data_IF_615530622090
#
_entry.id   IF_615530622090
#
_cell.length_a   1.000
_cell.length_b   1.000
_cell.length_c   1.000
_cell.angle_alpha   90.00
_cell.angle_beta   90.00
_cell.angle_gamma   90.00
#
_symmetry.space_group_name_H-M   'P 1'
#
loop_
_entity.id
_entity.type
_entity.pdbx_description
1 polymer ?
#
# COMPACT_ATOMS: atom_id res chain seq x y z
N UNK A 1 0.28 8.35 -6.06
CA UNK A 1 -0.46 8.20 -7.34
C UNK A 1 0.12 9.28 -8.66
N UNK A 2 1.60 8.15 -9.11
CA UNK A 2 2.06 8.91 -10.24
C UNK A 2 1.78 7.98 -11.46
N UNK A 3 1.47 8.67 -12.47
CA UNK A 3 1.65 7.89 -14.11
C UNK A 3 3.52 7.95 -14.31
N UNK A 4 3.87 6.81 -14.67
CA UNK A 4 5.28 6.77 -14.64
C UNK A 4 5.72 6.92 -16.02
N UNK A 5 6.42 8.01 -16.50
CA UNK A 5 6.99 8.55 -17.92
C UNK A 5 8.32 7.59 -18.57
N UNK A 6 8.59 6.56 -18.96
CA UNK A 6 9.73 6.07 -19.69
C UNK A 6 10.81 6.84 -19.59
N UNK A 7 10.47 8.04 -20.23
CA UNK A 7 11.54 9.19 -20.28
C UNK A 7 11.99 10.01 -19.63
N UNK A 8 11.08 9.96 -17.98
CA UNK A 8 11.60 10.66 -17.14
C UNK A 8 12.33 9.99 -15.41
N UNK A 9 12.99 10.28 -14.63
CA UNK A 9 13.89 9.72 -14.30
C UNK A 9 12.95 8.79 -13.25
N UNK A 10 13.24 7.58 -13.08
CA UNK A 10 12.48 6.47 -12.44
C UNK A 10 11.46 6.89 -11.16
N UNK A 11 11.67 7.24 -11.06
CA UNK A 11 10.20 7.66 -8.97
C UNK A 11 9.98 9.11 -9.39
N UNK A 12 10.36 9.93 -10.36
CA UNK A 12 9.59 11.04 -11.30
C UNK A 12 8.29 11.04 -12.15
N UNK A 13 6.99 10.29 -11.57
CA UNK A 13 6.13 10.29 -12.89
C UNK A 13 4.90 11.64 -12.71
N UNK A 14 4.35 12.08 -13.30
CA UNK A 14 3.38 12.25 -13.21
C UNK A 14 2.05 12.55 -12.59
N UNK A 15 1.74 13.03 -11.34
CA UNK A 15 0.50 12.72 -10.53
C UNK A 15 -0.87 12.63 -11.61
N UNK A 16 -1.52 11.73 -11.22
CA UNK A 16 -3.01 11.14 -11.78
C UNK A 16 -3.84 12.33 -11.65
N UNK A 17 -4.46 12.67 -13.04
CA UNK A 17 -5.68 13.73 -12.76
C UNK A 17 -5.24 15.33 -12.07
N UNK A 18 -3.89 15.94 -12.23
CA UNK A 18 -2.98 17.00 -12.34
C UNK A 18 -3.52 17.13 -13.88
N UNK A 19 -4.35 18.83 -13.70
CA UNK A 19 -4.85 19.26 -14.69
C UNK A 19 -3.63 20.26 -15.36
N UNK A 20 -3.00 20.68 -14.48
CA UNK A 20 -1.61 21.33 -15.17
C UNK A 20 -0.53 21.30 -15.21
N UNK A 21 -0.39 19.57 -15.74
CA UNK A 21 0.67 18.62 -16.17
C UNK A 21 -0.15 17.91 -17.65
N UNK A 22 -0.03 19.05 -18.49
CA UNK A 22 -0.30 18.19 -19.52
C UNK A 22 0.15 16.39 -20.01
N UNK A 23 1.02 15.79 -19.50
CA UNK A 23 1.53 14.80 -19.86
C UNK A 23 0.53 13.66 -18.31
N UNK A 24 -0.21 13.99 -17.52
CA UNK A 24 -0.62 13.41 -16.35
C UNK A 24 -1.64 12.65 -17.26
N UNK A 25 -1.86 11.38 -16.73
CA UNK A 25 -2.96 10.92 -16.82
C UNK A 25 -4.12 11.15 -16.33
N UNK A 26 -5.63 10.91 -16.63
CA UNK A 26 -6.30 12.07 -15.95
C UNK A 26 -6.75 10.49 -15.09
N UNK A 27 -7.85 11.38 -14.42
CA UNK A 27 -8.69 10.61 -13.12
C UNK A 27 -9.33 9.44 -14.11
N UNK A 28 -9.84 10.23 -15.50
CA UNK A 28 -10.83 9.31 -16.12
C UNK A 28 -10.28 7.84 -17.25
N UNK A 29 -8.82 8.00 -17.01
CA UNK A 29 -8.01 7.07 -17.58
C UNK A 29 -7.70 6.16 -16.53
N UNK A 30 -7.44 6.40 -15.55
CA UNK A 30 -7.05 5.70 -14.36
C UNK A 30 -8.20 4.67 -14.03
N UNK A 31 -9.32 5.24 -13.86
CA UNK A 31 -10.81 4.70 -13.73
C UNK A 31 -10.99 3.82 -14.38
N UNK A 32 -10.89 3.86 -16.37
CA UNK A 32 -10.76 3.06 -17.56
C UNK A 32 -9.96 2.03 -17.46
N UNK A 33 -8.64 2.09 -16.94
CA UNK A 33 -8.33 1.39 -16.54
C UNK A 33 -8.05 0.10 -16.00
N UNK A 34 -8.98 0.53 -14.62
CA UNK A 34 -9.25 -0.26 -13.30
C UNK A 34 -10.76 -1.27 -13.81
N UNK A 35 -11.28 -0.61 -14.59
CA UNK A 35 -12.69 -1.22 -15.32
C UNK A 35 -12.23 -1.90 -16.52
N UNK A 36 -11.46 -1.96 -17.52
CA UNK A 36 -10.54 -2.73 -17.75
C UNK A 36 -10.16 -4.45 -17.59
N UNK A 37 -9.33 -3.71 -16.65
CA UNK A 37 -8.40 -5.30 -15.82
C UNK A 37 -9.50 -5.68 -14.77
N UNK A 38 -10.42 -5.08 -14.00
CA UNK A 38 -11.30 -5.88 -13.67
C UNK A 38 -12.37 -6.32 -14.74
N UNK A 39 -13.04 -6.01 -15.52
CA UNK A 39 -13.44 -6.70 -16.41
C UNK A 39 -12.87 -8.48 -16.57
N UNK A 40 -11.42 -8.70 -16.35
CA UNK A 40 -10.88 -9.20 -17.46
C UNK A 40 -10.80 -10.60 -16.19
N UNK A 41 -10.98 -9.90 -14.79
CA UNK A 41 -10.92 -11.13 -13.54
C UNK A 41 -11.96 -11.26 -12.72
N UNK A 42 -13.20 -10.50 -13.51
CA UNK A 42 -14.39 -10.18 -12.04
C UNK A 42 -14.75 -11.29 -11.31
N UNK A 43 -14.80 -12.83 -12.74
CA UNK A 43 -15.36 -13.80 -12.22
C UNK A 43 -14.23 -15.24 -11.01
N UNK A 44 -13.20 -14.12 -11.35
CA UNK A 44 -12.00 -15.20 -10.36
C UNK A 44 -12.32 -14.50 -9.00
N UNK A 45 -12.98 -14.95 -7.67
CA UNK A 45 -12.94 -14.73 -6.35
C UNK A 45 -11.38 -14.35 -5.42
N UNK A 46 -10.95 -15.22 -5.81
CA UNK A 46 -9.00 -15.22 -5.62
C UNK A 46 -8.01 -13.68 -6.04
N UNK A 47 -8.72 -13.38 -7.06
CA UNK A 47 -8.29 -12.04 -7.20
C UNK A 47 -8.62 -10.68 -6.24
N UNK A 48 -7.47 -9.87 -6.18
CA UNK A 48 -8.22 -8.98 -5.10
C UNK A 48 -7.16 -7.88 -5.69
N UNK A 49 -7.80 -6.37 -6.10
CA UNK A 49 -7.42 -5.24 -6.74
C UNK A 49 -6.80 -4.47 -5.73
N UNK A 50 -5.43 -4.32 -5.65
CA UNK A 50 -4.49 -2.92 -4.93
C UNK A 50 -4.63 -1.85 -5.99
N UNK A 51 -5.39 -1.19 -5.52
CA UNK A 51 -5.58 0.18 -6.71
C UNK A 51 -4.25 0.87 -6.61
N UNK A 52 -3.45 1.24 -5.76
CA UNK A 52 -2.22 2.16 -6.43
C UNK A 52 -0.98 1.30 -5.02
N UNK A 53 0.04 1.34 -5.54
CA UNK A 53 1.34 1.43 -4.35
C UNK A 53 1.65 3.25 -4.07
N UNK A 54 1.43 3.33 -2.88
CA UNK A 54 2.19 4.54 -1.70
C UNK A 54 2.03 6.06 -2.55
N UNK A 55 0.48 6.24 -2.48
CA UNK A 55 0.37 7.22 -2.78
C UNK A 55 1.08 8.40 -1.98
N UNK A 56 1.43 9.34 -2.17
CA UNK A 56 2.12 10.97 -1.38
C UNK A 56 2.48 11.80 -2.03
N UNK A 57 2.83 13.21 -1.45
CA UNK A 57 2.97 14.37 -2.10
C UNK A 57 1.85 14.61 -2.92
N UNK A 58 0.43 14.78 -2.55
CA UNK A 58 -0.60 15.02 -3.91
C UNK A 58 -2.14 15.64 -2.74
N UNK A 59 -2.81 15.78 -3.13
CA UNK A 59 -3.99 16.79 -2.42
C UNK A 59 -4.91 15.74 -2.11
N UNK A 60 -5.48 15.46 -0.71
CA UNK A 60 -5.98 14.27 -0.42
C UNK A 60 -7.56 14.51 -1.35
N UNK A 61 -8.50 15.43 -1.83
CA UNK A 61 -9.09 15.52 -2.94
C UNK A 61 -8.45 15.43 -4.16
N UNK A 62 -7.88 15.40 -4.77
CA UNK A 62 -6.85 14.65 -6.03
C UNK A 62 -7.39 12.68 -5.71
N UNK A 63 -6.60 12.61 -4.59
CA UNK A 63 -6.58 10.91 -4.31
C UNK A 63 -7.85 10.52 -4.51
N UNK A 64 -8.53 10.76 -3.70
CA UNK A 64 -10.26 10.73 -3.31
C UNK A 64 -10.71 10.49 -4.77
N UNK A 65 -10.80 11.53 -5.55
CA UNK A 65 -11.17 11.46 -6.68
C UNK A 65 -10.96 10.26 -7.68
N UNK A 66 -9.61 10.27 -7.59
CA UNK A 66 -9.27 9.10 -8.16
C UNK A 66 -9.38 7.46 -7.78
N UNK A 67 -9.40 7.59 -6.30
CA UNK A 67 -9.87 6.15 -6.29
C UNK A 67 -11.23 5.50 -5.92
N UNK A 68 -12.27 6.80 -6.05
CA UNK A 68 -13.59 6.23 -6.47
C UNK A 68 -14.05 6.28 -8.16
N UNK A 69 -12.72 6.86 -8.68
CA UNK A 69 -13.15 6.85 -10.21
C UNK A 69 -12.57 5.22 -10.38
N UNK A 70 -11.63 4.67 -9.55
CA UNK A 70 -11.44 3.32 -10.57
C UNK A 70 -12.51 2.31 -8.99
N UNK A 71 -12.66 2.63 -7.86
CA UNK A 71 -13.52 1.63 -7.46
C UNK A 71 -15.50 1.68 -8.39
N UNK A 72 -15.31 2.91 -8.61
CA UNK A 72 -16.45 3.03 -9.23
C UNK A 72 -16.57 1.97 -10.72
N UNK A 73 -15.55 2.54 -11.80
CA UNK A 73 -15.06 1.53 -13.07
C UNK A 73 -15.28 -0.08 -12.81
N UNK A 74 -14.63 -0.30 -11.58
CA UNK A 74 -13.98 -2.07 -11.07
C UNK A 74 -15.91 -2.23 -11.06
N UNK A 75 -16.65 -1.70 -10.26
CA UNK A 75 -18.22 -2.28 -9.80
C UNK A 75 -19.19 -1.92 -10.86
N UNK A 76 -18.86 -1.45 -12.00
CA UNK A 76 -19.59 -1.10 -12.98
C UNK A 76 -19.56 -2.55 -13.79
N UNK A 77 -18.19 -3.45 -13.72
CA UNK A 77 -17.75 -4.77 -14.61
C UNK A 77 -19.13 -5.51 -13.92
N UNK A 78 -19.37 -5.39 -13.00
CA UNK A 78 -19.94 -6.53 -12.23
C UNK A 78 -19.15 -7.24 -11.06
N UNK A 79 -17.86 -6.93 -11.07
CA UNK A 79 -16.68 -7.48 -10.21
C UNK A 79 -17.33 -7.06 -8.67
N UNK A 80 -17.28 -8.11 -8.01
CA UNK A 80 -17.61 -8.58 -6.74
C UNK A 80 -15.97 -8.42 -5.67
N UNK A 81 -14.56 -8.95 -6.28
CA UNK A 81 -13.65 -8.70 -5.68
C UNK A 81 -13.18 -7.59 -4.98
N UNK A 82 -12.87 -8.41 -3.91
CA UNK A 82 -11.76 -7.77 -2.51
C UNK A 82 -11.37 -6.00 -3.23
N UNK A 83 -11.47 -4.88 -2.71
CA UNK A 83 -10.67 -3.76 -3.28
C UNK A 83 -9.65 -3.08 -2.47
N UNK A 84 -8.60 -3.10 -2.56
CA UNK A 84 -7.47 -2.51 -1.29
C UNK A 84 -7.32 -1.02 -1.91
N UNK A 85 -7.72 0.00 -1.30
CA UNK A 85 -7.75 1.34 -1.38
C UNK A 85 -6.39 2.02 -0.40
N UNK A 86 -5.41 2.53 -0.87
CA UNK A 86 -4.31 3.41 -0.18
C UNK A 86 -4.75 4.44 0.34
N UNK A 87 -3.97 4.79 1.44
CA UNK A 87 -4.02 6.11 1.85
C UNK A 87 -2.86 7.24 1.02
N UNK A 88 -2.86 8.19 1.91
CA UNK A 88 -1.92 9.58 1.45
C UNK A 88 -0.22 9.11 2.27
N UNK A 89 0.51 9.76 1.92
CA UNK A 89 1.95 9.46 2.75
C UNK A 89 2.43 8.18 2.64
N UNK A 90 2.55 7.47 2.24
CA UNK A 90 3.09 6.30 1.74
C UNK A 90 2.15 4.87 1.92
N UNK A 91 0.96 5.40 2.55
CA UNK A 91 -0.29 4.38 3.11
C UNK A 91 0.40 4.11 4.64
N UNK A 92 1.28 4.67 5.37
CA UNK A 92 1.61 4.29 6.19
C UNK A 92 0.74 4.02 7.86
N UNK A 93 0.93 3.10 8.08
CA UNK A 93 0.31 2.72 9.49
C UNK A 93 0.41 3.66 10.61
N UNK A 94 1.73 3.90 10.63
CA UNK A 94 2.56 5.22 11.85
C UNK A 94 1.59 6.46 11.52
N UNK A 95 1.82 6.69 10.28
CA UNK A 95 1.29 8.05 9.89
C UNK A 95 -0.48 8.05 9.61
N UNK A 96 -0.95 7.57 9.73
CA UNK A 96 -2.70 7.66 8.83
C UNK A 96 -3.18 8.92 9.91
N UNK A 97 -3.07 8.92 11.42
CA UNK A 97 -3.56 10.43 11.57
C UNK A 97 -2.85 11.30 11.63
N UNK A 98 -1.88 11.36 10.81
CA UNK A 98 -1.03 12.74 10.55
C UNK A 98 -1.29 13.19 9.46
N UNK A 99 -0.48 14.86 9.30
CA UNK A 99 -0.67 15.62 8.52
C UNK A 99 -1.94 16.53 8.43
N UNK A 100 -2.49 16.57 9.12
CA UNK A 100 -3.62 17.23 9.33
C UNK A 100 -4.84 17.00 8.48
N UNK A 101 -4.88 18.54 7.39
CA UNK A 101 -6.16 17.91 6.52
C UNK A 101 -6.07 17.40 5.54
N UNK A 102 -4.77 16.39 5.07
CA UNK A 102 -4.60 15.82 4.10
C UNK A 102 -4.26 13.77 4.82
N UNK A 103 -4.33 13.90 6.23
CA UNK A 103 -4.39 12.81 6.67
C UNK A 103 -5.24 11.83 6.19
N UNK A 104 -4.89 10.74 6.05
CA UNK A 104 -5.64 9.58 5.10
C UNK A 104 -6.71 9.30 6.22
N UNK A 105 -6.98 9.40 7.37
CA UNK A 105 -8.21 8.97 8.95
C UNK A 105 -9.00 10.55 8.35
N UNK A 106 -9.27 11.49 7.42
CA UNK A 106 -9.91 12.25 7.48
C UNK A 106 -10.85 12.16 6.49
N UNK A 107 -10.57 11.34 5.14
CA UNK A 107 -11.17 11.17 4.13
C UNK A 107 -11.14 9.87 3.03
N UNK A 108 -10.76 8.80 4.16
CA UNK A 108 -10.62 7.60 3.13
C UNK A 108 -11.99 6.89 3.32
N UNK A 109 -12.42 7.34 4.81
CA UNK A 109 -13.85 6.57 5.12
C UNK A 109 -14.71 6.32 4.29
N UNK A 110 -14.63 7.54 3.27
CA UNK A 110 -15.35 8.32 2.60
C UNK A 110 -15.92 7.72 1.41
N UNK A 111 -15.10 7.00 1.02
CA UNK A 111 -14.78 6.03 -0.48
C UNK A 111 -16.05 5.33 -0.37
N UNK A 112 -16.91 5.14 -1.12
CA UNK A 112 -17.99 4.40 -1.55
C UNK A 112 -17.67 3.18 -2.32
N UNK A 113 -18.09 2.25 -1.81
CA UNK A 113 -18.26 0.91 -2.66
C UNK A 113 -19.97 0.15 -2.41
N UNK A 114 -20.10 0.07 -3.80
CA UNK A 114 -21.75 -0.87 -4.01
C UNK A 114 -22.04 -2.61 -3.62
N UNK A 115 -20.64 -2.95 -3.37
CA UNK A 115 -20.47 -4.18 -2.93
C UNK A 115 -20.04 -4.39 -1.79
N UNK A 116 -19.68 -2.88 -0.98
CA UNK A 116 -19.64 -3.17 0.90
C UNK A 116 -18.12 -4.07 0.96
N UNK A 117 -17.33 -4.06 -0.30
CA UNK A 117 -15.83 -5.25 0.11
C UNK A 117 -14.97 -4.42 -0.20
N UNK A 118 -14.57 -3.28 0.55
CA UNK A 118 -13.67 -2.34 0.44
C UNK A 118 -12.66 -2.73 2.05
N UNK A 119 -11.26 -2.88 2.04
CA UNK A 119 -10.33 -2.60 2.76
C UNK A 119 -9.51 -1.79 2.55
N UNK A 120 -8.90 -1.35 3.83
CA UNK A 120 -7.99 -0.33 3.49
C UNK A 120 -6.42 -0.98 3.58
N UNK A 121 -5.44 0.13 2.73
CA UNK A 121 -4.35 -0.34 2.64
C UNK A 121 -3.27 0.26 3.44
N UNK A 122 -2.14 -0.65 4.03
CA UNK A 122 -1.36 -0.54 4.99
C UNK A 122 0.05 -0.75 4.81
N UNK A 123 1.46 -0.06 4.74
CA UNK A 123 2.50 -0.17 4.34
C UNK A 123 2.97 0.32 5.81
N UNK A 124 3.44 -0.82 6.63
CA UNK A 124 4.56 -0.81 7.54
C UNK A 124 6.00 -1.45 7.77
N UNK A 125 6.87 -0.49 8.01
CA UNK A 125 8.29 -0.89 7.79
C UNK A 125 8.66 -0.13 9.17
N UNK A 126 9.54 -1.14 10.19
CA UNK A 126 10.18 -0.77 11.75
C UNK A 126 11.17 -0.36 11.60
N UNK A 127 12.02 0.04 10.68
CA UNK A 127 13.19 0.79 10.94
C UNK A 127 13.29 1.97 11.04
N UNK A 128 14.27 3.15 11.21
CA UNK A 128 14.44 4.35 12.08
C UNK A 128 13.46 5.45 11.33
N UNK A 129 13.34 5.43 9.72
CA UNK A 129 12.58 6.14 9.55
C UNK A 129 11.33 5.92 8.45
N UNK A 130 10.95 4.42 8.95
CA UNK A 130 9.82 3.53 8.34
C UNK A 130 9.87 3.16 6.64
N UNK A 131 10.73 3.49 6.07
CA UNK A 131 11.14 3.22 4.88
C UNK A 131 11.72 1.80 4.43
N UNK A 132 12.00 1.11 5.19
CA UNK A 132 12.61 -0.43 4.92
C UNK A 132 13.95 -0.59 4.26
N UNK A 133 14.58 1.09 4.31
CA UNK A 133 15.34 1.04 3.74
C UNK A 133 16.99 0.36 4.66
N UNK A 134 16.92 0.41 6.12
CA UNK A 134 17.70 0.10 7.10
C UNK A 134 17.51 -1.61 7.35
N UNK A 135 18.89 -1.88 7.68
CA UNK A 135 19.07 -3.03 8.88
C UNK A 135 18.24 -3.23 9.87
N UNK A 136 18.64 -2.14 10.81
CA UNK A 136 18.26 -2.16 12.26
C UNK A 136 16.32 -2.00 12.26
N UNK A 137 15.46 -2.74 12.95
CA UNK A 137 14.13 -2.84 13.02
C UNK A 137 14.36 -1.76 14.58
N UNK A 138 13.98 -0.79 14.79
CA UNK A 138 14.25 0.30 16.00
C UNK A 138 12.30 0.64 16.72
N UNK A 139 11.29 0.78 15.59
CA UNK A 139 10.14 0.81 16.09
C UNK A 139 8.87 -0.13 16.76
N UNK A 140 8.85 0.31 17.48
CA UNK A 140 7.39 -0.61 18.22
C UNK A 140 5.95 -1.04 17.35
N UNK A 141 5.96 -2.09 16.75
CA UNK A 141 4.94 -2.04 15.70
C UNK A 141 3.50 -2.46 16.78
N UNK A 142 3.13 -2.06 17.81
CA UNK A 142 2.14 -2.16 18.25
C UNK A 142 1.64 -0.64 19.14
N UNK A 143 2.44 0.22 18.92
CA UNK A 143 2.90 1.26 18.85
C UNK A 143 2.07 2.56 18.28
N UNK A 144 2.81 1.92 17.02
CA UNK A 144 3.09 2.37 15.80
C UNK A 144 1.28 2.02 14.97
N UNK A 145 0.74 0.89 15.39
CA UNK A 145 -0.59 0.97 14.11
C UNK A 145 -1.37 1.01 14.95
N UNK A 146 -1.40 1.35 16.71
CA UNK A 146 -2.13 1.71 17.64
C UNK A 146 -3.25 2.57 17.23
N UNK A 147 -2.98 3.78 16.23
CA UNK A 147 -3.65 5.04 16.12
C UNK A 147 -4.71 4.52 14.93
N UNK A 148 -4.02 3.60 13.88
CA UNK A 148 -4.78 3.11 12.67
C UNK A 148 -5.84 2.37 13.22
N UNK A 149 -5.33 1.71 14.29
CA UNK A 149 -6.69 0.20 14.96
C UNK A 149 -7.44 0.52 15.11
N UNK A 150 -7.27 2.18 16.00
CA UNK A 150 -8.25 2.69 16.72
C UNK A 150 -9.84 3.21 15.56
N UNK A 151 -9.10 3.90 14.73
CA UNK A 151 -9.72 4.09 13.38
C UNK A 151 -10.17 3.73 12.97
N UNK A 152 -9.88 2.28 12.60
CA UNK A 152 -10.37 0.98 12.09
C UNK A 152 -11.99 0.50 12.66
N UNK A 153 -11.86 0.78 14.24
CA UNK A 153 -12.57 0.10 14.96
C UNK A 153 -13.81 0.84 14.90
N UNK A 154 -13.22 2.66 15.19
CA UNK A 154 -14.50 3.75 15.12
C UNK A 154 -14.92 3.61 13.90
N UNK A 155 -14.34 3.66 12.43
CA UNK A 155 -14.81 3.73 11.44
C UNK A 155 -15.82 2.26 10.91
N UNK A 156 -15.63 0.85 11.51
CA UNK A 156 -15.64 -0.30 11.32
C UNK A 156 -15.57 -0.53 10.08
N UNK A 157 -14.32 -0.57 9.74
CA UNK A 157 -13.62 -0.45 8.15
C UNK A 157 -12.64 -1.88 8.70
N UNK A 158 -12.42 -2.27 7.51
CA UNK A 158 -11.10 -3.57 7.00
C UNK A 158 -9.72 -3.17 6.89
N UNK A 159 -8.63 -4.19 7.18
CA UNK A 159 -7.16 -3.40 6.28
C UNK A 159 -6.81 -4.27 5.93
N UNK A 160 -5.74 -4.71 5.04
CA UNK A 160 -4.99 -5.39 4.48
C UNK A 160 -3.31 -4.72 4.76
N UNK A 161 -2.53 -5.13 5.45
CA UNK A 161 -1.40 -4.83 5.46
C UNK A 161 -0.32 -5.46 4.12
N UNK A 162 -0.27 -4.64 3.23
CA UNK A 162 0.48 -5.06 1.83
C UNK A 162 1.52 -5.17 1.45
N UNK A 163 2.22 -4.22 2.51
CA UNK A 163 3.83 -4.43 2.71
C UNK A 163 4.58 -4.24 3.77
N UNK A 164 5.28 -5.26 4.47
CA UNK A 164 6.00 -5.08 5.20
C UNK A 164 7.23 -5.87 5.12
N UNK A 165 8.49 -5.60 6.04
CA UNK A 165 9.66 -6.51 6.09
C UNK A 165 10.45 -5.71 6.82
N UNK A 166 11.76 -6.53 6.57
CA UNK A 166 13.07 -5.79 7.64
C UNK A 166 13.97 -6.92 7.32
N UNK A 167 15.70 -7.02 7.99
CA UNK A 167 16.32 -7.94 7.72
C UNK A 167 16.22 -9.06 8.49
N UNK A 168 17.31 -10.16 8.40
CA UNK A 168 17.11 -11.07 9.10
C UNK A 168 17.53 -11.20 10.52
N UNK A 169 17.78 -10.10 11.02
CA UNK A 169 18.51 -9.96 12.72
C UNK A 169 17.59 -10.62 13.46
N UNK A 170 17.61 -10.94 14.89
CA UNK A 170 17.34 -11.48 15.53
C UNK A 170 15.92 -9.90 16.18
N UNK A 171 16.24 -8.83 16.07
CA UNK A 171 15.90 -7.94 16.36
C UNK A 171 14.48 -7.61 15.59
N UNK A 172 14.93 -7.48 13.99
CA UNK A 172 13.44 -7.50 12.94
C UNK A 172 12.89 -8.49 13.04
N UNK A 173 12.84 -10.04 13.48
CA UNK A 173 12.16 -10.99 13.27
C UNK A 173 11.52 -11.00 14.55
N UNK A 174 12.32 -10.78 15.54
CA UNK A 174 11.15 -10.59 16.71
C UNK A 174 10.42 -9.25 16.91
N UNK A 175 10.41 -8.15 16.00
CA UNK A 175 9.59 -6.99 15.86
C UNK A 175 8.24 -7.09 14.99
N UNK A 176 8.87 -8.40 13.95
CA UNK A 176 8.27 -8.30 12.78
C UNK A 176 7.04 -9.27 13.09
N UNK A 177 7.19 -10.44 14.44
CA UNK A 177 6.34 -11.42 14.55
C UNK A 177 5.69 -11.06 15.93
N UNK A 178 5.93 -9.92 16.56
CA UNK A 178 5.08 -8.80 17.59
C UNK A 178 3.95 -8.44 17.01
N UNK A 179 4.56 -7.55 15.16
CA UNK A 179 3.56 -6.70 14.48
C UNK A 179 2.57 -7.71 13.73
N UNK A 180 2.49 -9.45 13.29
CA UNK A 180 2.03 -10.39 13.11
C UNK A 180 0.96 -10.34 14.17
N UNK A 181 1.48 -10.58 15.38
CA UNK A 181 1.20 -11.25 16.99
C UNK A 181 -0.28 -9.84 16.96
N UNK A 182 0.21 -8.82 16.67
CA UNK A 182 -1.18 -7.84 16.93
C UNK A 182 -1.57 -7.78 16.30
N UNK A 183 -1.51 -8.12 14.71
CA UNK A 183 -2.52 -7.96 13.66
C UNK A 183 -3.78 -9.03 14.22
N UNK A 184 -3.34 -10.61 14.32
CA UNK A 184 -3.90 -11.55 14.91
C UNK A 184 -5.13 -11.35 15.87
N UNK A 185 -4.72 -10.01 17.38
CA UNK A 185 -5.07 -10.00 18.33
C UNK A 185 -6.51 -8.91 17.76
N UNK A 186 -6.54 -8.07 16.55
CA UNK A 186 -7.18 -7.02 16.36
C UNK A 186 -8.23 -7.81 15.08
N UNK A 187 -8.86 -7.79 14.56
CA UNK A 187 -9.98 -8.55 13.65
C UNK A 187 -10.23 -7.69 12.65
N UNK A 188 -9.59 -5.98 12.53
CA UNK A 188 -9.90 -5.52 11.37
C UNK A 188 -8.74 -5.67 10.81
N UNK A 189 -7.40 -6.08 11.01
CA UNK A 189 -6.77 -6.77 10.36
C UNK A 189 -7.22 -8.16 9.16
N UNK A 190 -6.80 -7.96 7.86
CA UNK A 190 -8.16 -9.47 7.44
C UNK A 190 -6.64 -10.15 6.10
N UNK A 191 -5.47 -9.94 6.20
CA UNK A 191 -4.44 -10.56 5.42
C UNK A 191 -3.58 -8.67 5.45
N UNK A 192 -1.95 -10.04 5.17
CA UNK A 192 -0.84 -9.82 4.70
C UNK A 192 0.15 -9.99 3.09
N UNK A 193 0.69 -9.04 3.05
CA UNK A 193 1.83 -9.57 2.02
C UNK A 193 3.25 -9.02 2.59
N UNK A 194 3.77 -9.52 2.28
CA UNK A 194 5.54 -9.27 2.93
C UNK A 194 6.17 -8.88 1.75
N UNK A 195 7.19 -7.97 1.73
CA UNK A 195 7.69 -7.00 0.78
C UNK A 195 9.33 -7.29 1.22
N UNK A 196 9.86 -8.28 0.16
CA UNK A 196 9.53 -8.60 -1.09
C UNK A 196 10.18 -10.33 -2.00
N UNK A 197 9.63 -10.76 -2.76
CA UNK A 197 10.46 -11.86 -3.54
C UNK A 197 10.18 -11.60 -4.42
N UNK A 198 11.18 -11.66 -5.72
CA UNK A 198 10.74 -12.32 -7.32
C UNK A 198 12.31 -11.82 -7.63
N UNK A 199 12.43 -11.96 -9.37
CA UNK A 199 13.26 -11.78 -9.84
C UNK A 199 14.36 -10.45 -9.18
N UNK A 200 13.98 -9.03 -9.51
CA UNK A 200 14.37 -8.01 -8.78
C UNK A 200 14.91 -7.51 -7.42
N UNK A 201 15.29 -9.31 -6.38
CA UNK A 201 15.40 -9.12 -5.07
C UNK A 201 16.18 -10.44 -4.90
N UNK A 202 17.03 -10.82 -6.55
CA UNK A 202 17.68 -11.87 -6.10
C UNK A 202 19.27 -11.45 -5.74
N UNK A 203 20.08 -12.31 -5.91
CA UNK A 203 21.56 -11.77 -5.79
C UNK A 203 21.99 -11.28 -7.03
N UNK A 204 21.45 -11.39 -8.37
CA UNK A 204 21.88 -10.88 -9.48
C UNK A 204 20.76 -9.83 -9.83
N UNK A 205 20.19 -9.14 -8.83
CA UNK A 205 19.23 -8.15 -9.33
C UNK A 205 19.61 -6.87 -9.73
N UNK A 206 19.87 -6.60 -11.39
CA UNK A 206 19.84 -5.18 -11.45
C UNK A 206 19.56 -4.23 -10.83
N UNK A 207 18.31 -4.46 -9.61
CA UNK A 207 17.64 -2.91 -9.60
C UNK A 207 18.27 -2.49 -8.37
N UNK A 208 18.72 -3.65 -7.26
CA UNK A 208 18.81 -3.29 -5.89
C UNK A 208 20.13 -3.46 -5.46
N UNK A 209 20.74 -2.27 -4.99
CA UNK A 209 22.28 -2.32 -4.19
C UNK A 209 22.10 -3.21 -3.09
N UNK A 210 23.21 -3.24 -2.40
CA UNK A 210 23.01 -4.05 -0.96
C UNK A 210 22.33 -3.50 0.15
N UNK A 211 22.04 -2.23 0.27
CA UNK A 211 21.39 -1.22 0.92
C UNK A 211 19.81 -1.44 1.17
N UNK A 212 19.32 -2.14 -0.46
CA UNK A 212 18.05 -2.12 -0.69
C UNK A 212 17.49 -3.29 -0.89
N UNK A 213 18.32 -4.29 0.07
CA UNK A 213 17.97 -6.02 -0.08
C UNK A 213 17.61 -6.46 1.24
N UNK A 214 17.37 -5.47 2.26
CA UNK A 214 16.76 -5.68 4.16
C UNK A 214 15.53 -6.70 3.23
N UNK A 215 15.08 -7.44 4.04
CA UNK A 215 13.96 -8.22 3.60
C UNK A 215 13.34 -9.18 2.53
N UNK A 216 14.50 -9.36 1.79
CA UNK A 216 14.39 -10.02 0.45
C UNK A 216 14.11 -11.01 0.92
N UNK A 217 13.05 -11.91 0.45
CA UNK A 217 12.26 -13.13 0.92
C UNK A 217 13.21 -14.17 -0.38
N UNK A 218 13.72 -14.10 -1.48
CA UNK A 218 14.53 -14.70 -3.03
C UNK A 218 16.18 -15.73 -2.21
N UNK A 219 15.29 -16.60 -2.25
CA UNK A 219 16.67 -18.04 -1.67
C UNK A 219 18.22 -17.27 -2.28
N UNK A 220 19.14 -17.38 -1.51
CA UNK A 220 20.40 -16.66 -1.67
C UNK A 220 20.76 -15.40 -1.76
N UNK A 221 20.29 -14.51 -1.64
CA UNK A 221 20.24 -13.06 -1.19
C UNK A 221 20.67 -12.92 -0.08
N UNK A 222 21.06 -11.47 -0.37
CA UNK A 222 22.31 -10.93 0.86
C UNK A 222 21.57 -11.10 2.22
N UNK A 223 20.71 -10.34 2.39
CA UNK A 223 19.81 -10.22 3.04
C UNK A 223 18.18 -10.87 3.00
N UNK A 224 17.91 -12.26 2.43
CA UNK A 224 17.59 -12.82 2.93
C UNK A 224 17.12 -13.50 4.31
N UNK A 225 15.82 -12.87 4.68
CA UNK A 225 15.55 -13.79 5.97
C UNK A 225 15.28 -15.33 5.90
N UNK A 226 15.98 -15.73 6.92
CA UNK A 226 16.32 -17.09 6.62
C UNK A 226 14.98 -18.10 6.92
#
# INVERSE_FOLDING_TARGET
MRYNDPSSQPFSGSVIGNTSDPTAATTAQFGAFWGELAARFRTNEKVIFGLMNEPHDMPSTLLVANLQAAIDAIRKTGAKNLIIAPGNSWTGGHSWTQGGAEASSNWIHKLADTENNLAIDIHEYLDEDFSGGHAACTQDPAANLAGVTAWLKEHKLKAFITEFGGSNTTACTTMLNGMLDYMAQNEEYIGWTAWAAGPFWGPNSPCCTDSNQWGSLEPGSKAASG
#
